data_IF_091203269016
#
_entry.id   IF_091203269016
#
_cell.length_a   1.000
_cell.length_b   1.000
_cell.length_c   1.000
_cell.angle_alpha   90.00
_cell.angle_beta   90.00
_cell.angle_gamma   90.00
#
_symmetry.space_group_name_H-M   'P 1'
#
loop_
_entity.id
_entity.type
_entity.pdbx_description
1 polymer ?
#
# COMPACT_ATOMS: atom_id res chain seq x y z
N UNK A 1 -8.03 29.72 34.50
CA UNK A 1 -7.21 30.13 33.23
C UNK A 1 -6.65 29.03 32.60
N UNK A 2 -7.38 27.66 31.90
CA UNK A 2 -6.77 26.47 32.13
C UNK A 2 -5.68 26.13 30.71
N UNK A 3 -5.41 25.42 30.85
CA UNK A 3 -4.22 25.06 29.92
C UNK A 3 -4.40 25.20 28.69
N UNK A 4 -4.24 25.79 27.25
CA UNK A 4 -4.90 25.83 25.99
C UNK A 4 -3.22 25.48 25.18
N UNK A 5 -2.17 24.39 25.79
CA UNK A 5 -0.71 24.35 25.40
C UNK A 5 -0.68 23.14 25.49
N UNK A 6 -1.60 21.67 25.09
CA UNK A 6 -0.87 20.37 25.18
C UNK A 6 -1.46 19.51 23.72
N UNK A 7 -1.54 20.05 23.12
CA UNK A 7 -2.09 19.05 21.62
C UNK A 7 -1.08 19.40 20.14
N UNK A 8 -0.27 20.24 20.83
CA UNK A 8 0.70 20.84 19.53
C UNK A 8 1.78 19.84 19.00
N UNK A 9 2.46 19.45 20.25
CA UNK A 9 3.80 18.37 20.47
C UNK A 9 3.78 17.40 19.85
N UNK A 10 2.87 16.38 19.17
CA UNK A 10 2.89 15.61 18.51
C UNK A 10 3.11 15.59 17.21
N UNK A 11 2.62 16.75 16.67
CA UNK A 11 3.54 17.07 14.60
C UNK A 11 5.04 17.89 14.76
N UNK A 12 5.38 17.77 16.24
CA UNK A 12 6.76 18.82 16.19
C UNK A 12 8.05 18.10 16.23
N UNK A 13 8.49 16.84 16.35
CA UNK A 13 9.45 15.74 16.88
C UNK A 13 10.39 14.62 15.22
N UNK A 14 9.42 14.80 14.68
CA UNK A 14 10.17 13.93 13.13
C UNK A 14 8.94 14.19 12.10
N UNK A 15 9.60 14.97 11.28
CA UNK A 15 8.81 15.14 10.19
C UNK A 15 8.26 14.76 8.91
N UNK A 16 7.91 13.00 9.57
CA UNK A 16 7.55 11.83 9.08
C UNK A 16 5.86 11.84 9.15
N UNK A 17 5.20 11.76 8.37
CA UNK A 17 3.67 11.42 8.88
C UNK A 17 3.50 10.14 8.60
N UNK A 18 3.42 9.23 10.11
CA UNK A 18 3.56 8.00 9.63
C UNK A 18 1.53 7.70 9.97
N UNK A 19 1.30 6.77 9.07
CA UNK A 19 -0.19 6.40 9.56
C UNK A 19 0.01 4.86 9.15
N UNK A 20 -0.92 3.79 10.05
CA UNK A 20 -0.78 2.45 9.91
C UNK A 20 -2.06 2.34 9.64
N UNK A 21 -2.47 1.46 8.62
CA UNK A 21 -3.32 0.96 8.00
C UNK A 21 -3.71 -0.48 7.77
N UNK A 22 -4.27 -1.32 8.40
CA UNK A 22 -4.50 -3.15 8.74
C UNK A 22 -5.66 -3.51 8.13
N UNK A 23 -5.09 -3.96 7.05
CA UNK A 23 -6.56 -4.48 6.12
C UNK A 23 -6.45 -6.32 6.30
N UNK A 24 -7.65 -7.17 5.98
CA UNK A 24 -7.67 -8.74 6.26
C UNK A 24 -8.18 -8.92 4.87
N UNK A 25 -7.35 -10.80 4.24
CA UNK A 25 -8.15 -11.40 3.90
C UNK A 25 -10.06 -12.04 3.90
N UNK A 26 -10.59 -11.82 2.86
CA UNK A 26 -11.91 -11.93 3.33
C UNK A 26 -11.19 -13.42 3.19
N UNK A 27 -11.93 -14.20 4.14
CA UNK A 27 -12.11 -15.66 3.76
C UNK A 27 -13.30 -16.19 2.83
N UNK A 28 -12.59 -16.37 1.69
CA UNK A 28 -13.23 -16.98 0.86
C UNK A 28 -12.80 -19.05 0.34
N UNK A 29 -13.52 -19.53 1.33
CA UNK A 29 -13.63 -20.92 0.90
C UNK A 29 -13.19 -21.34 -0.79
N UNK A 30 -11.95 -21.29 -0.77
CA UNK A 30 -11.48 -22.16 -2.15
C UNK A 30 -10.44 -23.11 -1.62
N UNK A 31 -11.40 -24.47 -2.03
CA UNK A 31 -10.35 -25.85 -1.98
C UNK A 31 -9.35 -25.80 -2.65
N UNK A 32 -8.25 -26.01 -1.97
CA UNK A 32 -6.83 -26.26 -3.21
C UNK A 32 -7.04 -27.88 -3.33
N UNK A 33 -6.92 -28.23 -4.93
CA UNK A 33 -6.25 -29.26 -5.39
C UNK A 33 -4.76 -29.38 -5.42
N UNK A 34 -4.44 -31.27 -4.72
CA UNK A 34 -3.31 -31.58 -4.28
C UNK A 34 -2.13 -31.48 -5.61
N UNK A 35 -1.56 -31.00 -6.12
CA UNK A 35 -0.47 -31.42 -7.17
C UNK A 35 0.71 -31.74 -6.93
N UNK A 36 0.97 -33.07 -7.03
CA UNK A 36 1.95 -34.03 -7.45
C UNK A 36 3.35 -34.04 -8.35
N UNK A 37 4.22 -34.34 -8.19
CA UNK A 37 5.32 -34.43 -9.18
C UNK A 37 6.11 -33.09 -9.52
N UNK A 38 7.28 -32.95 -9.50
CA UNK A 38 8.78 -33.71 -9.91
C UNK A 38 9.52 -33.23 -9.96
N UNK A 39 10.76 -33.45 -9.53
CA UNK A 39 12.37 -32.71 -9.51
C UNK A 39 12.67 -32.43 -11.40
N UNK A 40 12.91 -31.05 -11.66
CA UNK A 40 14.61 -30.76 -12.25
C UNK A 40 14.00 -29.20 -12.35
N UNK A 41 16.25 -29.21 -12.23
CA UNK A 41 16.43 -27.39 -12.91
C UNK A 41 16.69 -26.65 -11.77
N UNK A 42 18.02 -27.09 -11.19
CA UNK A 42 18.62 -26.21 -10.54
C UNK A 42 19.45 -25.18 -11.03
N UNK A 43 18.99 -23.72 -11.89
CA UNK A 43 19.73 -22.79 -12.17
C UNK A 43 19.02 -21.73 -11.89
N UNK A 44 17.46 -21.82 -11.38
CA UNK A 44 16.16 -20.58 -11.17
C UNK A 44 16.12 -19.95 -10.00
N UNK A 45 16.81 -20.43 -8.76
CA UNK A 45 16.10 -20.75 -7.42
C UNK A 45 16.70 -19.68 -6.79
N UNK A 46 17.57 -18.48 -6.97
CA UNK A 46 17.38 -17.13 -6.46
C UNK A 46 16.58 -16.78 -6.92
N UNK A 47 15.88 -15.97 -8.18
CA UNK A 47 15.04 -15.57 -8.77
C UNK A 47 13.33 -16.04 -8.51
N UNK A 48 13.83 -17.25 -7.67
CA UNK A 48 11.89 -17.80 -7.43
C UNK A 48 11.82 -17.91 -6.01
N UNK A 49 12.60 -17.60 -5.43
CA UNK A 49 12.58 -17.82 -3.48
C UNK A 49 12.00 -16.57 -3.58
N UNK A 50 12.69 -14.98 -4.31
CA UNK A 50 12.10 -14.34 -3.74
C UNK A 50 10.68 -13.72 -4.51
N UNK A 51 10.46 -14.38 -5.59
CA UNK A 51 9.50 -14.42 -6.10
C UNK A 51 8.02 -15.02 -5.21
N UNK A 52 8.37 -16.15 -4.47
CA UNK A 52 7.39 -17.05 -3.92
C UNK A 52 7.06 -16.34 -2.36
N UNK A 53 7.55 -15.41 -2.02
CA UNK A 53 8.16 -14.77 -0.95
C UNK A 53 6.94 -13.21 -0.98
N UNK A 54 6.45 -13.52 -1.92
CA UNK A 54 5.49 -11.84 -1.81
C UNK A 54 3.94 -12.74 -2.55
N UNK A 55 3.78 -13.99 -2.96
CA UNK A 55 2.86 -14.55 -3.29
C UNK A 55 1.29 -14.76 -1.98
N UNK A 56 1.98 -14.03 -0.88
CA UNK A 56 1.14 -13.91 -0.02
C UNK A 56 0.58 -12.67 -0.20
N UNK A 57 0.78 -11.64 -1.17
CA UNK A 57 0.12 -10.18 -1.25
C UNK A 57 -1.23 -10.88 -2.37
N UNK A 58 -1.13 -11.74 -3.25
CA UNK A 58 -2.26 -12.12 -3.71
C UNK A 58 -3.33 -12.23 -3.41
N UNK A 59 -4.61 -11.75 -3.87
CA UNK A 59 -5.73 -11.58 -3.52
C UNK A 59 -6.64 -10.54 -3.04
N UNK A 60 -7.62 -10.37 -2.68
CA UNK A 60 -8.44 -8.90 -2.33
C UNK A 60 -8.23 -9.08 -0.66
N UNK A 61 -8.16 -7.66 -0.44
CA UNK A 61 -7.87 -7.21 1.05
C UNK A 61 -8.67 -6.11 1.18
N UNK A 62 -9.05 -5.95 2.58
CA UNK A 62 -10.21 -5.04 2.90
C UNK A 62 -9.84 -3.76 4.36
N UNK A 63 -10.35 -3.29 4.55
CA UNK A 63 -9.39 -2.33 5.28
C UNK A 63 -10.57 -2.32 6.64
N UNK A 64 -9.41 -3.18 7.79
CA UNK A 64 -10.26 -3.16 9.21
C UNK A 64 -9.59 -2.32 9.79
N UNK A 65 -8.84 -1.26 9.88
CA UNK A 65 -8.19 -0.68 10.98
C UNK A 65 -7.58 0.34 10.21
N UNK A 66 -7.85 2.16 10.15
CA UNK A 66 -6.81 3.00 10.05
C UNK A 66 -6.42 3.72 11.28
N UNK A 67 -5.17 4.24 11.68
CA UNK A 67 -4.73 4.89 12.72
C UNK A 67 -4.18 6.21 11.97
N UNK A 68 -3.55 7.32 12.45
CA UNK A 68 -3.49 8.75 12.41
C UNK A 68 -3.50 8.98 10.94
N UNK A 69 -4.44 9.19 10.42
CA UNK A 69 -4.83 9.72 8.77
C UNK A 69 -4.90 10.86 9.06
N UNK A 70 -5.16 11.57 9.99
CA UNK A 70 -5.21 13.23 10.19
C UNK A 70 -4.24 13.31 9.60
N UNK A 71 -3.10 13.02 10.23
CA UNK A 71 -1.64 13.75 10.14
C UNK A 71 -1.55 13.73 8.74
N UNK A 72 -1.29 12.45 7.79
CA UNK A 72 -1.20 12.04 6.33
C UNK A 72 -2.18 13.26 5.49
N UNK A 73 -3.24 13.54 5.66
CA UNK A 73 -4.34 14.13 5.41
C UNK A 73 -3.98 15.85 5.37
N UNK A 74 -2.92 15.90 6.08
CA UNK A 74 -2.25 17.30 6.08
C UNK A 74 -0.92 17.93 5.31
N UNK A 75 -0.66 16.26 5.47
CA UNK A 75 0.84 16.27 4.59
C UNK A 75 0.42 16.03 3.42
N UNK A 76 -0.57 15.33 2.61
CA UNK A 76 -1.05 15.42 1.72
C UNK A 76 -1.58 16.82 1.00
N UNK A 77 -1.96 17.35 1.65
CA UNK A 77 -2.92 18.70 1.40
C UNK A 77 -4.48 18.39 1.73
N UNK A 78 -4.81 17.13 1.69
CA UNK A 78 -6.06 17.38 1.19
C UNK A 78 -7.58 18.18 1.88
N UNK A 79 -8.69 18.36 1.41
CA UNK A 79 -9.76 19.27 1.48
C UNK A 79 -10.29 18.57 2.47
N UNK A 80 -11.01 19.34 3.11
CA UNK A 80 -12.17 18.89 4.84
C UNK A 80 -12.94 17.71 3.99
N UNK A 81 -13.23 18.45 2.48
CA UNK A 81 -14.43 17.25 2.13
C UNK A 81 -13.76 15.85 1.99
N UNK A 82 -12.65 15.81 1.21
CA UNK A 82 -11.37 14.82 1.08
C UNK A 82 -10.83 14.08 1.91
N UNK A 83 -11.07 14.73 3.29
CA UNK A 83 -9.78 14.27 4.78
C UNK A 83 -11.55 13.89 5.02
N UNK A 84 -12.62 14.25 5.25
CA UNK A 84 -13.69 13.64 5.73
C UNK A 84 -14.43 12.19 4.99
N UNK A 85 -14.61 12.11 3.48
CA UNK A 85 -14.68 10.85 2.78
C UNK A 85 -13.85 10.20 3.19
N UNK A 86 -12.29 10.18 3.05
CA UNK A 86 -11.33 9.03 3.10
C UNK A 86 -11.16 8.78 4.88
N UNK A 87 -11.58 9.57 5.75
CA UNK A 87 -11.32 8.83 7.34
C UNK A 87 -12.81 8.00 7.51
N UNK A 88 -13.71 8.43 6.82
CA UNK A 88 -15.38 7.33 6.90
C UNK A 88 -15.19 6.40 5.96
N UNK A 89 -14.13 6.17 5.12
CA UNK A 89 -14.13 5.00 4.21
C UNK A 89 -13.29 4.04 4.10
N UNK A 90 -13.63 2.94 4.18
CA UNK A 90 -12.84 2.03 3.65
C UNK A 90 -12.15 1.85 2.22
N UNK A 91 -10.80 1.23 2.26
CA UNK A 91 -10.09 0.69 1.22
C UNK A 91 -10.02 -0.29 1.40
N UNK A 92 -10.81 -1.08 -0.34
CA UNK A 92 -9.92 -2.51 -0.88
C UNK A 92 -9.01 -2.67 -1.78
N UNK A 93 -8.05 -3.68 -1.70
CA UNK A 93 -6.76 -3.64 -2.57
C UNK A 93 -6.98 -4.87 -3.26
N UNK A 94 -6.55 -4.58 -4.33
CA UNK A 94 -6.45 -6.75 -4.41
C UNK A 94 -4.97 -6.25 -5.69
N UNK A 95 -4.52 -7.62 -5.08
CA UNK A 95 -3.40 -8.10 -5.71
C UNK A 95 -3.61 -9.14 -7.03
N UNK A 96 -2.79 -9.22 -8.56
CA UNK A 96 -2.75 -9.79 -9.19
C UNK A 96 -1.40 -10.16 -9.78
N UNK A 97 -1.16 -11.41 -10.21
CA UNK A 97 0.25 -11.51 -10.93
C UNK A 97 0.49 -12.46 -12.22
N UNK A 98 0.86 -12.20 -12.92
CA UNK A 98 1.02 -12.81 -14.29
C UNK A 98 2.48 -12.86 -14.68
N UNK A 99 3.36 -13.72 -14.23
CA UNK A 99 4.71 -13.97 -14.30
C UNK A 99 5.23 -12.88 -14.15
N UNK A 100 6.39 -11.87 -14.16
CA UNK A 100 6.87 -10.84 -13.65
C UNK A 100 6.00 -9.61 -13.23
N UNK A 101 4.97 -9.42 -14.07
CA UNK A 101 4.11 -8.40 -13.57
C UNK A 101 2.78 -8.69 -12.78
N UNK A 102 2.85 -7.66 -11.90
CA UNK A 102 1.96 -7.64 -11.02
C UNK A 102 0.87 -6.35 -11.32
N UNK A 103 -0.29 -6.34 -10.90
CA UNK A 103 -1.78 -5.77 -10.94
C UNK A 103 -1.98 -5.19 -9.85
N UNK A 104 -2.13 -4.60 -9.77
CA UNK A 104 -2.87 -3.82 -8.26
C UNK A 104 -4.19 -2.78 -8.62
N UNK A 105 -5.47 -3.22 -8.12
CA UNK A 105 -6.55 -2.30 -8.17
C UNK A 105 -7.11 -1.68 -6.54
N UNK A 106 -7.16 -0.34 -6.53
CA UNK A 106 -6.90 0.10 -4.82
C UNK A 106 -8.83 0.91 -5.26
N UNK A 107 -9.53 0.61 -3.98
CA UNK A 107 -10.29 0.75 -4.48
C UNK A 107 -11.07 1.52 -2.92
N UNK A 108 -12.69 1.83 -2.85
CA UNK A 108 -13.10 1.97 -1.90
C UNK A 108 -14.56 1.47 -1.47
N UNK A 109 -14.66 0.61 -0.90
CA UNK A 109 -15.66 -0.69 -0.75
C UNK A 109 -16.75 0.27 -0.43
N UNK A 110 -17.88 -0.40 -1.89
CA UNK A 110 -19.29 0.15 -1.93
C UNK A 110 -19.27 1.38 -3.15
N UNK A 111 -17.97 1.57 -3.80
CA UNK A 111 -17.63 2.26 -4.88
C UNK A 111 -17.57 1.44 -6.13
N UNK A 112 -18.09 2.05 -7.48
CA UNK A 112 -17.90 1.01 -8.27
C UNK A 112 -16.53 0.94 -9.10
N UNK A 113 -15.59 2.59 -8.72
CA UNK A 113 -14.55 2.92 -9.61
C UNK A 113 -13.06 2.45 -8.79
N UNK A 114 -12.63 1.64 -9.56
CA UNK A 114 -11.17 1.04 -8.61
C UNK A 114 -10.12 1.81 -9.70
N UNK A 115 -8.91 2.17 -9.17
CA UNK A 115 -8.04 2.50 -9.95
C UNK A 115 -6.84 1.60 -10.14
N UNK A 116 -6.74 1.02 -11.17
CA UNK A 116 -5.84 -0.16 -11.39
C UNK A 116 -4.67 0.43 -12.15
N UNK A 117 -3.48 -0.22 -11.80
CA UNK A 117 -2.21 -0.16 -12.23
C UNK A 117 -1.30 -0.77 -12.40
N UNK A 118 -0.75 -1.54 -13.38
CA UNK A 118 0.35 -2.23 -13.64
C UNK A 118 1.58 -2.36 -13.73
N UNK A 119 2.39 -2.93 -12.77
CA UNK A 119 3.76 -2.30 -12.58
C UNK A 119 4.80 -4.04 -12.44
N UNK A 120 5.97 -3.50 -12.58
CA UNK A 120 7.34 -4.59 -12.59
C UNK A 120 8.16 -4.13 -11.51
N UNK A 121 8.44 -5.25 -10.73
CA UNK A 121 9.15 -4.93 -9.34
C UNK A 121 10.69 -4.11 -9.67
N UNK A 122 11.20 -3.56 -9.17
CA UNK A 122 12.19 -2.36 -9.36
C UNK A 122 12.04 -1.45 -10.65
N UNK A 123 10.86 -1.52 -11.71
CA UNK A 123 10.82 -0.27 -12.65
C UNK A 123 9.79 0.31 -12.07
N UNK A 124 10.29 1.57 -12.66
CA UNK A 124 10.04 2.76 -12.54
C UNK A 124 8.89 3.26 -12.97
N UNK A 125 7.19 3.72 -12.99
CA UNK A 125 6.43 4.26 -13.90
C UNK A 125 5.60 5.84 -13.45
N UNK A 126 5.25 6.05 -14.53
CA UNK A 126 4.31 6.88 -13.71
C UNK A 126 2.63 6.82 -12.83
N UNK A 127 2.55 7.82 -12.50
CA UNK A 127 1.06 6.98 -11.49
C UNK A 127 0.57 8.55 -10.83
N UNK A 128 -0.43 8.78 -10.61
CA UNK A 128 -1.32 10.30 -10.24
C UNK A 128 -1.41 9.74 -9.03
N UNK A 129 -1.58 10.83 -8.22
CA UNK A 129 -2.11 11.02 -6.87
C UNK A 129 -3.39 11.38 -6.93
N UNK A 130 -3.84 11.16 -5.87
CA UNK A 130 -5.16 11.54 -5.18
C UNK A 130 -5.98 13.05 -5.44
N UNK A 131 -5.38 13.86 -5.69
CA UNK A 131 -5.29 15.35 -5.89
C UNK A 131 -4.53 15.13 -7.69
N UNK A 132 -4.73 14.47 -8.39
CA UNK A 132 -4.58 14.72 -9.67
C UNK A 132 -2.91 14.77 -10.13
N UNK A 133 -2.20 15.00 -9.17
CA UNK A 133 -1.06 15.46 -9.89
C UNK A 133 -0.03 14.32 -9.59
N UNK A 134 0.76 14.48 -11.47
CA UNK A 134 1.95 13.08 -11.36
C UNK A 134 2.88 13.25 -9.96
N UNK A 135 2.97 11.74 -9.91
CA UNK A 135 3.85 10.55 -8.90
C UNK A 135 5.13 10.12 -10.36
N UNK A 136 6.04 10.03 -9.95
CA UNK A 136 6.88 9.14 -10.31
C UNK A 136 6.76 8.08 -9.41
N UNK A 137 6.52 6.64 -9.63
CA UNK A 137 6.32 5.36 -8.24
C UNK A 137 7.41 4.39 -8.63
N UNK A 138 7.91 3.51 -7.56
CA UNK A 138 8.33 2.40 -7.99
C UNK A 138 7.92 1.39 -6.97
N UNK A 139 8.35 0.24 -6.96
CA UNK A 139 7.51 -0.71 -5.85
C UNK A 139 8.76 -1.66 -5.64
N UNK A 140 9.34 -1.90 -4.98
CA UNK A 140 10.38 -2.58 -4.68
C UNK A 140 9.64 -4.16 -3.97
N UNK A 141 10.79 -5.28 -3.74
CA UNK A 141 11.05 -6.36 -2.85
C UNK A 141 12.11 -5.98 -2.00
N UNK A 142 11.60 -5.82 -0.38
CA UNK A 142 12.56 -6.10 0.51
C UNK A 142 12.13 -7.26 1.29
N UNK A 143 12.77 -8.12 1.54
CA UNK A 143 12.07 -9.74 1.73
C UNK A 143 10.81 -10.13 1.30
N UNK A 144 10.29 -9.86 2.65
CA UNK A 144 8.65 -10.49 2.21
C UNK A 144 7.79 -9.21 2.55
N UNK A 145 8.40 -8.04 2.10
CA UNK A 145 7.63 -6.84 2.25
C UNK A 145 7.86 -6.04 0.49
N UNK A 146 6.61 -5.27 0.47
CA UNK A 146 6.74 -4.43 -0.96
C UNK A 146 6.94 -3.09 -0.17
N UNK A 147 7.99 -2.23 -0.87
CA UNK A 147 8.54 -0.55 -0.64
C UNK A 147 8.25 0.06 -1.87
N UNK A 148 6.87 0.66 -1.44
CA UNK A 148 6.39 1.04 -2.30
C UNK A 148 7.17 2.93 -2.41
N UNK A 149 7.62 3.62 -3.31
CA UNK A 149 8.01 5.04 -3.35
C UNK A 149 7.52 5.58 -4.11
N UNK A 150 7.28 6.87 -4.10
CA UNK A 150 6.17 7.63 -5.16
C UNK A 150 6.66 9.35 -4.24
N UNK A 151 7.57 10.16 -5.80
CA UNK A 151 7.99 10.67 -5.56
C UNK A 151 6.80 12.13 -6.74
N UNK A 152 6.10 13.15 -5.86
CA UNK A 152 5.83 13.83 -6.43
C UNK A 152 6.39 14.88 -7.23
N UNK A 153 5.97 14.72 -8.53
CA UNK A 153 6.53 15.74 -9.70
C UNK A 153 5.73 17.40 -10.07
N UNK A 154 4.68 17.33 -9.18
CA UNK A 154 3.64 18.84 -9.24
C UNK A 154 4.59 19.92 -8.32
N UNK A 155 3.85 20.89 -8.17
CA UNK A 155 4.37 21.85 -7.07
C UNK A 155 5.02 22.01 -5.60
N UNK A 156 4.44 20.58 -5.28
CA UNK A 156 4.72 20.56 -3.87
C UNK A 156 5.82 19.34 -4.19
N UNK A 157 7.08 19.27 -3.59
CA UNK A 157 7.89 18.44 -3.37
C UNK A 157 7.94 17.81 -2.28
N UNK A 158 7.23 16.53 -2.58
CA UNK A 158 7.17 15.76 -0.98
C UNK A 158 7.36 14.08 -1.57
N UNK A 159 7.75 13.37 -1.12
CA UNK A 159 7.73 11.93 -1.31
C UNK A 159 7.40 10.71 -0.11
N UNK A 160 6.45 10.39 -0.71
CA UNK A 160 5.43 8.96 -0.09
C UNK A 160 5.85 7.95 -0.41
N UNK A 161 6.61 7.19 1.13
CA UNK A 161 6.94 5.79 0.99
C UNK A 161 5.93 4.89 1.58
N UNK A 162 5.27 3.77 0.80
CA UNK A 162 4.32 3.08 2.02
C UNK A 162 5.00 1.44 1.56
N UNK A 163 5.44 1.08 2.99
CA UNK A 163 5.90 -0.51 3.24
C UNK A 163 4.78 -1.42 3.94
N UNK A 164 4.44 -2.52 3.01
CA UNK A 164 3.60 -3.72 3.47
C UNK A 164 4.18 -4.57 3.81
N UNK A 165 3.57 -5.35 4.65
CA UNK A 165 3.97 -6.86 5.16
C UNK A 165 2.62 -7.47 5.50
N UNK A 166 2.86 -8.75 5.55
CA UNK A 166 2.02 -9.66 5.59
C UNK A 166 2.10 -10.74 6.32
N UNK A 167 1.17 -10.88 7.18
CA UNK A 167 1.52 -11.65 8.37
C UNK A 167 0.19 -12.38 8.55
N UNK A 168 -0.06 -13.89 8.29
CA UNK A 168 -1.15 -14.98 7.60
C UNK A 168 -2.26 -14.28 7.29
N UNK A 169 -2.87 -13.40 7.49
CA UNK A 169 -4.96 -12.86 6.89
C UNK A 169 -4.56 -11.29 6.79
N UNK A 170 -3.26 -11.24 7.62
CA UNK A 170 -3.18 -9.24 7.94
C UNK A 170 -1.95 -8.83 7.13
N UNK A 171 -2.66 -7.71 6.38
CA UNK A 171 -1.70 -6.92 6.20
C UNK A 171 -1.88 -5.55 6.67
N UNK A 172 -0.53 -5.46 6.98
CA UNK A 172 -0.05 -3.77 7.41
C UNK A 172 0.27 -3.14 6.75
N UNK A 173 0.04 -1.54 6.35
CA UNK A 173 0.43 -0.65 5.26
C UNK A 173 0.94 0.79 6.63
N UNK A 174 2.03 0.35 6.57
CA UNK A 174 3.11 1.89 6.98
C UNK A 174 2.89 3.02 5.98
N UNK A 175 2.03 3.84 5.76
CA UNK A 175 2.81 5.02 4.89
C UNK A 175 3.54 6.38 5.69
N UNK A 176 4.34 6.78 4.81
CA UNK A 176 5.39 7.84 5.66
C UNK A 176 5.01 8.74 4.47
N UNK A 177 5.42 9.98 4.99
CA UNK A 177 5.62 11.66 4.20
C UNK A 177 6.52 12.01 4.52
N UNK A 178 7.81 12.38 3.80
CA UNK A 178 8.78 13.56 3.82
C UNK A 178 9.09 14.87 2.38
#
# INVERSE_FOLDING_TARGET
MGAMIARALVCVLLLLSISLTTLTLPSNTSSRPRATHSAKEQKSRASNSNSMALDHFIGRWLEEKKESFACLADALGLSGEQRAFFENSKSELSYQRNGDTWTIAVGIVGVPQNTTFTFKLGETYDSTNIDGSPLKSVIRQDGNRLVERHENQGQRNFVMDIVREVHNDLMNATTTIG
#
